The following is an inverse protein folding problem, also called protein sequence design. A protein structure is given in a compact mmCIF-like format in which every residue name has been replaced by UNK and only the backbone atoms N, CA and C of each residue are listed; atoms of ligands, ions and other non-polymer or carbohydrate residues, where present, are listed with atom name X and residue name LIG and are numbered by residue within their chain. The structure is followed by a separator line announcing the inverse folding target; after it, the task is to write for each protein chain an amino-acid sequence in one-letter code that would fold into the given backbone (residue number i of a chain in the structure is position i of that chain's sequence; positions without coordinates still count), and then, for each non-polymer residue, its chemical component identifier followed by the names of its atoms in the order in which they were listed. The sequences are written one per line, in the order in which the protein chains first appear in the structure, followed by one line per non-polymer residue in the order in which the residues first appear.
data_IF_140332563299
#
_entry.id   IF_140332563299
#
_cell.length_a   1.000
_cell.length_b   1.000
_cell.length_c   1.000
_cell.angle_alpha   90.00
_cell.angle_beta   90.00
_cell.angle_gamma   90.00
#
_symmetry.space_group_name_H-M   'P 1'
#
loop_
_entity.id
_entity.type
_entity.pdbx_description
1 polymer ?
#
# COMPACT_ATOMS: atom_id res chain seq x y z
N UNK A 1 -37.68 57.06 -10.32
CA UNK A 1 -37.37 57.43 -9.22
C UNK A 1 -36.15 56.75 -8.04
N UNK A 2 -34.92 57.18 -8.71
CA UNK A 2 -34.15 58.59 -8.19
C UNK A 2 -34.04 58.56 -6.87
N UNK A 3 -33.16 57.86 -6.13
CA UNK A 3 -32.36 58.33 -5.11
C UNK A 3 -32.37 57.89 -3.91
N UNK A 4 -31.78 56.57 -3.34
CA UNK A 4 -30.65 56.23 -2.68
C UNK A 4 -29.66 55.95 -2.29
N UNK A 5 -28.39 56.27 -3.38
CA UNK A 5 -26.98 55.48 -3.24
C UNK A 5 -26.55 56.68 -2.85
N UNK A 6 -25.09 56.87 -2.09
CA UNK A 6 -24.54 58.23 -1.70
C UNK A 6 -24.94 58.51 -0.40
N UNK A 7 -24.48 57.52 1.10
CA UNK A 7 -24.14 58.33 2.32
C UNK A 7 -23.68 57.54 3.25
N UNK A 8 -22.71 56.51 2.89
CA UNK A 8 -21.89 55.68 3.75
C UNK A 8 -20.15 55.60 2.91
N UNK A 9 -19.66 56.61 2.47
CA UNK A 9 -18.37 56.54 2.21
C UNK A 9 -17.93 57.99 2.30
N UNK A 10 -18.09 58.36 3.71
CA UNK A 10 -17.06 59.80 4.53
C UNK A 10 -17.53 59.33 5.74
N UNK A 11 -16.74 58.49 6.52
CA UNK A 11 -16.54 58.54 7.60
C UNK A 11 -15.42 57.50 8.11
N UNK A 12 -14.43 57.53 7.78
CA UNK A 12 -13.38 56.87 8.12
C UNK A 12 -12.30 57.41 7.75
N UNK A 13 -12.04 58.64 7.88
CA UNK A 13 -10.67 59.18 7.75
C UNK A 13 -11.10 60.90 8.45
N UNK A 14 -10.79 60.71 9.88
CA UNK A 14 -9.70 61.27 10.90
C UNK A 14 -9.82 61.19 12.31
N UNK A 15 -8.78 60.73 12.93
CA UNK A 15 -8.02 60.37 14.02
C UNK A 15 -6.14 60.27 13.52
N UNK A 16 -5.95 60.98 13.66
CA UNK A 16 -4.20 60.93 13.40
C UNK A 16 -4.00 61.92 13.97
N UNK A 17 -3.35 62.23 15.31
CA UNK A 17 -2.59 62.97 15.76
C UNK A 17 -2.37 62.83 17.66
N UNK A 18 -0.80 62.99 17.47
CA UNK A 18 -0.44 63.27 18.80
C UNK A 18 -0.65 62.72 20.14
N UNK A 19 0.63 62.40 20.74
CA UNK A 19 0.87 61.88 22.26
C UNK A 19 2.25 61.95 22.29
N UNK A 20 3.27 62.53 21.91
CA UNK A 20 4.44 62.38 22.38
C UNK A 20 4.97 62.57 23.79
N UNK A 21 4.86 62.05 25.19
CA UNK A 21 5.11 62.21 26.07
C UNK A 21 6.43 61.68 26.62
N UNK A 22 7.47 62.19 26.84
CA UNK A 22 9.07 62.28 27.17
C UNK A 22 8.70 61.87 28.90
N UNK A 23 9.24 60.22 29.12
CA UNK A 23 9.67 60.66 31.07
C UNK A 23 11.06 59.60 30.90
N UNK A 24 12.05 60.46 31.35
CA UNK A 24 13.14 59.98 31.72
C UNK A 24 13.20 59.38 33.24
N UNK A 25 13.88 58.29 33.73
CA UNK A 25 13.94 58.07 34.57
C UNK A 25 14.34 56.41 35.30
N UNK A 26 15.99 56.26 35.39
CA UNK A 26 16.53 55.53 36.54
C UNK A 26 16.70 53.79 36.14
N UNK A 27 17.71 53.30 35.90
CA UNK A 27 17.96 51.75 36.08
C UNK A 27 17.65 51.17 37.30
N UNK A 28 17.44 49.96 36.71
CA UNK A 28 17.92 48.92 37.42
C UNK A 28 18.26 47.20 36.93
N UNK A 29 19.08 46.98 36.69
CA UNK A 29 19.52 45.59 36.36
C UNK A 29 18.89 44.24 36.71
N UNK A 30 17.82 44.06 36.08
CA UNK A 30 17.92 42.62 35.87
C UNK A 30 17.81 42.07 35.02
N UNK A 31 18.61 41.08 34.78
CA UNK A 31 18.88 39.99 33.52
C UNK A 31 17.47 39.10 33.41
N UNK A 32 16.79 39.18 32.63
CA UNK A 32 16.13 38.03 32.16
C UNK A 32 15.73 37.84 30.45
N UNK A 33 16.79 37.74 29.40
CA UNK A 33 16.77 37.54 28.17
C UNK A 33 15.55 35.93 27.75
N UNK A 34 14.57 36.41 27.94
CA UNK A 34 14.13 35.20 27.38
C UNK A 34 14.07 35.42 25.96
N UNK A 35 15.27 34.32 25.55
CA UNK A 35 15.91 33.85 24.18
C UNK A 35 14.47 33.30 23.39
N UNK A 36 13.59 34.32 22.86
CA UNK A 36 12.88 33.54 22.23
C UNK A 36 13.53 32.45 20.73
N UNK A 37 13.56 31.29 21.27
CA UNK A 37 13.98 30.23 20.40
C UNK A 37 12.27 30.30 19.18
N UNK A 38 12.98 30.88 18.22
CA UNK A 38 12.67 31.39 17.09
C UNK A 38 12.11 29.45 16.27
N UNK A 39 11.56 28.39 17.00
CA UNK A 39 11.89 28.10 16.13
C UNK A 39 11.59 27.75 14.85
N UNK A 40 12.38 27.49 14.18
CA UNK A 40 12.32 27.45 12.24
C UNK A 40 11.71 26.11 12.09
N UNK A 41 10.76 26.02 12.11
CA UNK A 41 9.73 25.12 12.16
C UNK A 41 9.86 24.31 9.97
N UNK A 42 11.07 23.34 9.98
CA UNK A 42 10.75 23.12 8.81
C UNK A 42 9.53 22.88 7.79
N UNK A 43 9.02 23.57 6.91
CA UNK A 43 7.52 23.42 6.33
C UNK A 43 7.81 21.98 5.99
N UNK A 44 6.43 21.45 6.58
CA UNK A 44 6.18 20.33 6.63
C UNK A 44 5.82 19.41 5.11
N UNK A 45 6.82 18.16 4.90
CA UNK A 45 6.60 17.81 3.60
C UNK A 45 5.32 17.02 2.90
N UNK A 46 4.61 18.05 2.05
CA UNK A 46 3.39 17.53 1.08
C UNK A 46 3.46 16.21 0.49
N UNK A 47 2.36 15.51 0.69
CA UNK A 47 2.54 14.10 -0.09
C UNK A 47 1.52 14.03 -0.57
N UNK A 48 0.60 13.65 -1.88
CA UNK A 48 -0.48 12.97 -2.23
C UNK A 48 -0.15 11.43 -2.49
N UNK A 49 -1.09 10.81 -1.90
CA UNK A 49 -0.75 9.36 -1.50
C UNK A 49 -2.14 8.32 -1.87
N UNK A 50 -1.84 7.83 -2.84
CA UNK A 50 -2.63 6.54 -3.64
C UNK A 50 -2.90 5.37 -2.76
N UNK A 51 -3.57 5.13 -1.84
CA UNK A 51 -3.72 3.81 -1.20
C UNK A 51 -4.79 2.84 -1.46
N UNK A 52 -5.17 1.84 -1.54
CA UNK A 52 -5.82 0.35 -1.59
C UNK A 52 -6.81 0.86 -0.13
N UNK A 53 -7.65 0.12 -0.47
CA UNK A 53 -8.73 0.02 1.03
C UNK A 53 -8.22 -1.78 1.50
N UNK A 54 -7.13 -1.99 1.17
CA UNK A 54 -6.75 -3.60 1.81
C UNK A 54 -5.80 -3.31 2.42
N UNK A 55 -4.62 -4.35 3.18
CA UNK A 55 -3.99 -4.99 3.80
C UNK A 55 -2.58 -4.20 3.61
N UNK A 56 -2.27 -3.72 2.31
CA UNK A 56 -0.56 -2.92 2.09
C UNK A 56 -1.89 -1.24 2.21
N UNK A 57 -2.53 -0.93 2.15
CA UNK A 57 -2.82 0.21 2.42
C UNK A 57 -2.65 0.71 4.22
N UNK A 58 -2.98 -0.29 4.88
CA UNK A 58 -3.54 -0.23 6.48
C UNK A 58 -2.38 0.27 7.60
N UNK A 59 -0.80 0.49 6.78
CA UNK A 59 0.43 1.79 7.25
C UNK A 59 0.01 3.09 7.53
N UNK A 60 -0.75 3.06 6.21
CA UNK A 60 -0.86 4.47 6.08
C UNK A 60 -1.48 5.35 6.71
N UNK A 61 -3.17 4.28 7.37
CA UNK A 61 -3.90 5.14 7.98
C UNK A 61 -3.64 4.70 9.23
N UNK A 62 -2.60 3.62 9.75
CA UNK A 62 -2.37 3.60 10.93
C UNK A 62 -1.67 4.93 11.38
N UNK A 63 -0.65 5.22 10.39
CA UNK A 63 0.81 6.52 10.37
C UNK A 63 -0.44 7.97 10.61
N UNK A 64 -1.75 7.81 9.80
CA UNK A 64 -2.29 9.00 9.80
C UNK A 64 -3.17 9.14 11.27
N UNK A 65 -3.79 8.22 11.30
CA UNK A 65 -4.43 7.70 13.03
C UNK A 65 -3.91 8.00 14.42
N UNK A 66 -3.05 7.37 14.07
CA UNK A 66 -1.89 7.36 15.48
C UNK A 66 -1.14 9.11 15.18
N UNK A 67 -1.15 9.69 14.34
CA UNK A 67 -0.70 11.23 14.42
C UNK A 67 1.33 10.92 14.07
N UNK A 68 1.53 9.50 13.53
CA UNK A 68 2.84 9.32 12.93
C UNK A 68 3.36 10.75 12.07
N UNK A 69 2.51 10.27 10.91
CA UNK A 69 3.05 11.81 10.33
C UNK A 69 3.44 12.96 10.73
N UNK A 70 2.13 13.27 11.48
CA UNK A 70 2.64 14.75 12.04
C UNK A 70 3.99 14.57 13.08
N UNK A 71 4.49 13.72 13.86
CA UNK A 71 5.72 13.35 14.22
C UNK A 71 6.77 13.81 13.12
N UNK A 72 6.69 12.72 12.30
CA UNK A 72 8.07 13.11 10.95
C UNK A 72 7.68 14.59 10.17
N UNK A 73 6.84 15.47 10.72
CA UNK A 73 6.38 16.75 9.76
C UNK A 73 6.21 16.36 8.68
N UNK A 74 5.22 15.60 8.28
CA UNK A 74 4.76 15.30 7.26
C UNK A 74 2.77 15.54 7.12
N UNK A 75 2.46 16.02 6.15
CA UNK A 75 1.29 16.26 6.20
C UNK A 75 0.70 15.73 4.20
N UNK A 76 0.07 14.43 4.68
CA UNK A 76 -0.18 13.22 3.63
C UNK A 76 -1.55 13.80 3.25
N UNK A 77 -2.25 13.57 2.13
CA UNK A 77 -3.14 13.36 1.62
C UNK A 77 -3.84 12.21 0.95
N UNK A 78 -4.96 11.60 1.07
CA UNK A 78 -4.91 10.04 0.65
C UNK A 78 -6.47 10.14 -0.05
N UNK A 79 -6.09 9.50 -1.43
CA UNK A 79 -7.14 9.12 -2.50
C UNK A 79 -6.68 7.09 -2.55
N UNK A 80 -8.26 7.26 -1.86
CA UNK A 80 -8.51 5.28 -1.26
C UNK A 80 -8.97 4.91 -3.05
N UNK A 81 -8.33 4.22 -3.19
CA UNK A 81 -8.48 2.93 -4.59
C UNK A 81 -9.25 1.65 -3.73
N UNK A 82 -9.93 0.89 -5.13
CA UNK A 82 -10.26 -0.64 -5.07
C UNK A 82 -9.01 -1.77 -4.58
N UNK A 83 -7.97 -1.41 -5.26
CA UNK A 83 -7.11 -2.57 -6.08
C UNK A 83 -5.75 -1.21 -5.91
N UNK A 84 -4.78 -1.91 -5.61
CA UNK A 84 -3.54 -1.43 -5.67
C UNK A 84 -2.81 -1.49 -7.31
N UNK A 85 -3.19 -1.92 -8.25
CA UNK A 85 -3.30 -1.72 -9.39
C UNK A 85 -3.76 -0.20 -9.95
N UNK A 86 -5.17 0.35 -9.31
CA UNK A 86 -5.03 1.79 -9.26
C UNK A 86 -4.74 2.45 -8.37
N UNK A 87 -3.93 2.05 -7.86
CA UNK A 87 -2.74 3.33 -6.52
C UNK A 87 -1.10 3.32 -7.80
N UNK A 88 -1.16 2.62 -8.67
CA UNK A 88 -0.26 2.78 -9.10
C UNK A 88 -0.66 3.48 -10.99
N UNK A 89 -1.62 3.44 -10.84
CA UNK A 89 -1.73 3.79 -12.48
C UNK A 89 -2.36 5.84 -11.67
N UNK A 90 -2.47 5.70 -10.70
CA UNK A 90 -2.59 6.84 -10.14
C UNK A 90 -1.09 7.80 -10.17
N UNK A 91 -0.44 7.07 -10.11
CA UNK A 91 0.95 7.60 -9.87
C UNK A 91 1.61 7.75 -11.36
N UNK A 92 1.32 7.04 -12.02
CA UNK A 92 1.80 6.90 -13.43
C UNK A 92 0.99 8.10 -14.29
N UNK A 93 -0.22 8.50 -13.84
CA UNK A 93 -1.25 9.87 -14.46
C UNK A 93 -1.25 11.20 -13.61
N UNK A 94 -0.09 10.89 -12.71
CA UNK A 94 0.35 12.56 -11.92
C UNK A 94 -1.17 12.81 -11.07
N UNK A 95 -1.57 11.73 -10.39
CA UNK A 95 -2.97 12.33 -9.50
C UNK A 95 -2.37 11.80 -8.23
N UNK A 96 -1.28 11.17 -8.00
CA UNK A 96 -0.97 10.99 -6.64
C UNK A 96 0.77 10.72 -6.75
N UNK A 97 1.57 11.29 -5.87
CA UNK A 97 2.89 11.31 -5.96
C UNK A 97 3.83 10.19 -5.01
N UNK A 98 2.72 9.17 -4.21
CA UNK A 98 3.36 7.95 -4.28
C UNK A 98 1.94 6.82 -4.10
N UNK A 99 2.02 5.57 -4.90
CA UNK A 99 1.19 4.26 -4.80
C UNK A 99 1.85 3.45 -4.19
N UNK A 100 0.65 2.45 -3.73
CA UNK A 100 1.60 1.04 -3.07
C UNK A 100 0.71 -0.12 -4.14
N UNK A 101 0.88 -1.16 -4.52
CA UNK A 101 0.73 -2.31 -4.88
C UNK A 101 1.22 -3.33 -4.85
N UNK A 102 0.94 -4.76 -5.02
CA UNK A 102 1.41 -6.09 -4.69
C UNK A 102 2.84 -6.07 -6.36
N UNK A 103 3.43 -7.01 -6.18
CA UNK A 103 4.56 -7.20 -7.12
C UNK A 103 3.73 -7.52 -8.39
N UNK A 104 3.06 -8.19 -8.44
CA UNK A 104 2.34 -8.29 -9.94
C UNK A 104 1.73 -7.45 -10.98
N UNK A 105 0.63 -6.38 -9.44
CA UNK A 105 -0.12 -5.18 -10.41
C UNK A 105 1.48 -3.88 -10.70
N UNK A 106 2.43 -3.61 -10.04
CA UNK A 106 3.36 -2.92 -9.73
C UNK A 106 4.30 -3.22 -11.23
N UNK A 107 4.82 -4.50 -11.40
CA UNK A 107 5.49 -4.73 -12.53
C UNK A 107 4.97 -4.53 -14.02
N UNK A 108 3.73 -4.48 -13.78
CA UNK A 108 2.46 -4.75 -14.58
C UNK A 108 2.49 -3.32 -15.73
N UNK A 109 3.26 -2.07 -14.66
CA UNK A 109 3.03 -0.57 -15.27
C UNK A 109 4.32 0.00 -15.50
N UNK A 110 5.49 -1.18 -15.38
CA UNK A 110 6.60 -1.27 -15.91
C UNK A 110 7.39 -0.85 -17.38
N UNK A 111 8.50 -1.11 -17.80
CA UNK A 111 8.68 -1.12 -19.17
C UNK A 111 7.99 0.58 -20.41
N UNK A 112 8.60 0.02 -21.11
CA UNK A 112 8.31 1.27 -22.28
C UNK A 112 8.57 3.00 -21.97
N UNK A 113 9.66 3.00 -21.45
CA UNK A 113 10.07 4.23 -20.46
C UNK A 113 9.24 4.73 -19.23
N UNK A 114 8.73 3.68 -18.67
CA UNK A 114 8.24 4.19 -17.06
C UNK A 114 9.03 5.22 -16.65
N UNK A 115 8.96 6.31 -15.65
CA UNK A 115 9.05 6.83 -14.89
C UNK A 115 9.00 5.95 -13.35
N UNK A 116 7.96 5.16 -12.94
CA UNK A 116 8.06 3.99 -12.18
C UNK A 116 9.41 3.59 -11.15
N UNK A 117 9.34 3.88 -10.17
CA UNK A 117 10.47 2.97 -9.28
C UNK A 117 9.69 2.69 -8.06
N UNK A 118 10.68 1.09 -7.61
CA UNK A 118 10.62 0.69 -6.53
C UNK A 118 11.06 1.26 -5.37
N UNK A 119 11.06 1.73 -4.38
CA UNK A 119 11.29 2.25 -3.44
C UNK A 119 11.67 1.16 -1.99
N UNK A 120 10.75 0.57 -1.86
CA UNK A 120 10.59 -0.14 -0.46
C UNK A 120 9.59 -1.63 -0.42
N UNK A 121 9.86 -2.40 -0.18
CA UNK A 121 8.84 -3.24 0.77
C UNK A 121 7.73 -2.33 1.73
N UNK A 122 6.66 -2.91 1.54
CA UNK A 122 5.45 -2.56 2.66
C UNK A 122 4.96 -3.08 3.48
N UNK A 123 4.22 -3.63 2.56
CA UNK A 123 3.51 -5.16 3.64
C UNK A 123 3.68 -6.57 3.03
N UNK A 124 3.37 -7.80 3.20
CA UNK A 124 3.46 -8.88 2.80
C UNK A 124 2.67 -9.88 3.19
N UNK A 125 1.98 -10.51 2.82
CA UNK A 125 1.50 -11.77 3.07
C UNK A 125 2.31 -12.94 3.56
N UNK A 126 1.82 -13.20 5.42
CA UNK A 126 2.39 -14.70 5.73
C UNK A 126 2.16 -15.54 4.64
N UNK A 127 3.24 -16.53 4.37
CA UNK A 127 2.71 -18.17 3.70
C UNK A 127 1.62 -18.66 4.56
N UNK A 128 1.29 -18.31 5.67
CA UNK A 128 -0.20 -18.80 5.88
C UNK A 128 -1.53 -18.13 5.88
N UNK A 129 -1.31 -17.21 4.87
CA UNK A 129 -2.15 -16.05 4.71
C UNK A 129 -3.52 -16.39 3.52
N UNK A 130 -3.04 -17.32 2.67
CA UNK A 130 -4.47 -18.13 2.31
C UNK A 130 -4.12 -19.45 1.92
N UNK A 131 -5.10 -20.27 1.37
CA UNK A 131 -5.37 -21.64 1.84
C UNK A 131 -5.89 -21.70 -0.12
N UNK A 132 -5.39 -23.00 -0.31
CA UNK A 132 -6.20 -23.96 -1.70
C UNK A 132 -7.13 -24.79 -0.69
N UNK A 133 -8.19 -24.10 -1.12
CA UNK A 133 -9.44 -24.79 -0.76
C UNK A 133 -10.19 -25.74 -1.98
N UNK A 134 -10.80 -27.15 -1.67
CA UNK A 134 -11.24 -27.33 -2.69
C UNK A 134 -12.47 -27.78 -1.69
N UNK A 135 -13.52 -28.19 -3.04
CA UNK A 135 -14.72 -28.40 -2.58
C UNK A 135 -15.49 -29.92 -3.01
N UNK A 136 -14.76 -30.69 -3.98
CA UNK A 136 -15.00 -31.62 -4.15
C UNK A 136 -14.31 -32.72 -3.74
N UNK A 137 -15.17 -33.77 -3.23
CA UNK A 137 -14.51 -34.77 -2.06
C UNK A 137 -13.69 -35.53 -2.92
N UNK A 138 -13.45 -36.24 -4.20
CA UNK A 138 -12.86 -36.68 -5.11
C UNK A 138 -10.91 -35.91 -4.84
N UNK A 139 -10.57 -34.77 -4.54
CA UNK A 139 -9.79 -34.18 -4.56
C UNK A 139 -8.92 -33.96 -3.51
N UNK A 140 -7.57 -35.00 -3.13
CA UNK A 140 -7.19 -35.43 -2.18
C UNK A 140 -5.33 -34.50 -1.94
N UNK A 141 -5.32 -34.13 -3.29
CA UNK A 141 -3.95 -33.36 -3.27
C UNK A 141 -3.86 -32.85 -4.41
N UNK A 142 -2.70 -31.89 -4.80
CA UNK A 142 -2.83 -30.87 -5.72
C UNK A 142 -3.53 -31.29 -7.17
N UNK A 143 -2.45 -32.09 -7.24
CA UNK A 143 -2.39 -33.25 -8.53
C UNK A 143 -3.69 -33.48 -8.95
N UNK A 144 -4.90 -33.72 -8.36
CA UNK A 144 -6.09 -34.06 -8.71
C UNK A 144 -7.04 -33.03 -9.57
N UNK A 145 -6.47 -31.71 -9.41
CA UNK A 145 -6.82 -30.52 -9.84
C UNK A 145 -6.97 -30.61 -11.45
N UNK A 146 -6.27 -31.79 -11.78
CA UNK A 146 -6.16 -32.02 -13.37
C UNK A 146 -8.16 -32.51 -13.60
N UNK A 147 -9.32 -31.73 -15.33
CA UNK A 147 -9.87 -32.27 -15.21
C UNK A 147 -10.70 -31.08 -14.16
N UNK A 148 -10.69 -30.37 -13.50
CA UNK A 148 -11.28 -29.71 -12.82
C UNK A 148 -11.61 -28.12 -12.71
N UNK A 149 -12.60 -27.90 -12.02
CA UNK A 149 -13.26 -26.10 -12.21
C UNK A 149 -12.51 -25.10 -10.99
N UNK A 150 -11.63 -24.00 -11.46
CA UNK A 150 -10.84 -23.75 -10.47
C UNK A 150 -11.27 -21.95 -10.71
N UNK A 151 -11.37 -20.89 -9.66
CA UNK A 151 -11.58 -19.66 -10.02
C UNK A 151 -10.24 -19.28 -9.84
N UNK A 152 -10.22 -18.46 -11.29
CA UNK A 152 -8.92 -17.23 -11.58
C UNK A 152 -9.65 -15.84 -11.34
N UNK A 153 -8.96 -14.79 -10.50
CA UNK A 153 -9.01 -13.57 -10.81
C UNK A 153 -7.94 -12.99 -12.18
N UNK A 154 -8.87 -12.93 -13.06
CA UNK A 154 -7.83 -12.40 -14.43
C UNK A 154 -7.03 -10.91 -13.74
N UNK A 155 -6.32 -10.90 -14.61
CA UNK A 155 -5.24 -9.76 -14.16
C UNK A 155 -4.89 -9.73 -12.88
N UNK A 156 -4.71 -10.11 -12.21
CA UNK A 156 -3.99 -9.83 -10.80
C UNK A 156 -2.80 -11.13 -9.74
N UNK A 157 -2.50 -10.72 -9.75
CA UNK A 157 -1.56 -11.52 -8.42
C UNK A 157 -2.01 -13.25 -8.63
N UNK A 158 -3.67 -13.46 -8.99
CA UNK A 158 -4.35 -14.65 -8.47
C UNK A 158 -3.81 -15.29 -9.76
N UNK A 159 -4.22 -14.71 -10.91
CA UNK A 159 -3.23 -15.51 -11.82
C UNK A 159 -2.04 -16.46 -12.00
N UNK A 160 -0.96 -15.70 -11.39
CA UNK A 160 0.39 -15.68 -11.17
C UNK A 160 0.25 -16.82 -10.27
N UNK A 161 -0.52 -17.12 -8.93
CA UNK A 161 -0.43 -17.73 -7.96
C UNK A 161 -1.13 -19.76 -8.52
N UNK A 162 -2.16 -19.25 -9.29
CA UNK A 162 -2.07 -21.07 -9.96
C UNK A 162 -1.33 -21.39 -10.79
N UNK A 163 -0.96 -20.23 -12.05
CA UNK A 163 0.23 -20.70 -12.94
C UNK A 163 1.43 -21.73 -12.03
N UNK A 164 1.62 -21.08 -10.99
CA UNK A 164 3.13 -21.71 -10.11
C UNK A 164 2.36 -23.06 -9.51
N UNK A 165 0.97 -22.90 -8.79
CA UNK A 165 0.32 -24.05 -8.55
C UNK A 165 0.76 -25.22 -9.68
N UNK A 166 0.09 -24.78 -10.70
CA UNK A 166 0.02 -25.82 -12.11
C UNK A 166 1.70 -26.38 -12.38
N UNK A 167 2.67 -25.43 -12.53
CA UNK A 167 4.25 -25.37 -12.74
C UNK A 167 4.74 -26.53 -11.46
N UNK A 168 4.27 -26.15 -10.22
CA UNK A 168 4.69 -27.24 -8.92
C UNK A 168 4.56 -28.35 -9.24
N UNK A 169 3.04 -28.71 -9.09
CA UNK A 169 2.58 -30.06 -9.05
C UNK A 169 2.54 -30.45 -10.83
N UNK A 170 2.93 -30.24 -11.79
CA UNK A 170 3.00 -30.71 -13.01
C UNK A 170 1.83 -30.93 -13.89
N UNK A 171 1.01 -29.84 -13.46
CA UNK A 171 -0.59 -30.09 -14.29
C UNK A 171 -0.02 -29.35 -15.03
N UNK A 172 -0.80 -29.72 -16.57
CA UNK A 172 -1.21 -28.88 -17.29
C UNK A 172 -2.20 -27.93 -17.43
N UNK A 173 -2.21 -27.33 -17.23
CA UNK A 173 -2.86 -25.47 -17.42
C UNK A 173 -4.52 -25.81 -18.27
N UNK A 174 -3.94 -26.84 -19.67
CA UNK A 174 -4.96 -27.06 -20.50
C UNK A 174 -5.96 -27.93 -20.26
N UNK A 175 -5.78 -28.75 -19.18
CA UNK A 175 -6.07 -29.55 -18.76
C UNK A 175 -7.57 -29.30 -17.49
N UNK A 176 -6.88 -27.80 -16.65
CA UNK A 176 -7.95 -27.40 -15.76
C UNK A 176 -8.96 -26.43 -16.12
N UNK A 177 -10.25 -26.55 -15.96
CA UNK A 177 -11.47 -25.45 -16.34
C UNK A 177 -10.68 -24.16 -15.89
N UNK A 178 -10.06 -23.09 -16.05
CA UNK A 178 -9.83 -22.03 -15.46
C UNK A 178 -11.64 -21.42 -15.54
N UNK A 179 -12.01 -20.83 -14.64
CA UNK A 179 -13.00 -20.20 -14.23
C UNK A 179 -12.53 -18.46 -13.92
N UNK A 180 -12.50 -17.68 -14.90
CA UNK A 180 -12.34 -16.34 -14.55
C UNK A 180 -13.43 -15.23 -14.72
N UNK A 181 -12.89 -15.03 -12.79
CA UNK A 181 -13.84 -13.90 -12.56
C UNK A 181 -13.21 -12.65 -12.60
N UNK A 182 -13.91 -11.27 -12.22
CA UNK A 182 -13.71 -9.93 -12.28
C UNK A 182 -13.86 -9.24 -10.50
N UNK A 183 -14.49 -10.42 -9.80
CA UNK A 183 -14.85 -10.27 -8.77
C UNK A 183 -15.00 -11.48 -7.11
N UNK A 184 -14.08 -11.27 -6.61
CA UNK A 184 -14.31 -11.85 -5.37
C UNK A 184 -15.74 -12.68 -4.80
N UNK A 185 -16.44 -11.60 -5.20
CA UNK A 185 -18.43 -12.07 -5.25
C UNK A 185 -18.45 -12.88 -6.06
N UNK A 186 -18.43 -12.73 -7.25
CA UNK A 186 -18.26 -13.75 -7.85
C UNK A 186 -18.22 -15.24 -7.92
N UNK A 187 -16.24 -15.57 -7.47
CA UNK A 187 -15.54 -16.85 -7.19
C UNK A 187 -16.35 -16.80 -6.27
N UNK A 188 -16.99 -16.46 -5.14
CA UNK A 188 -17.85 -17.07 -3.93
C UNK A 188 -19.20 -17.60 -4.69
N UNK A 189 -19.32 -16.88 -5.41
CA UNK A 189 -21.10 -17.50 -6.20
C UNK A 189 -20.85 -18.52 -6.88
N UNK A 190 -19.79 -19.23 -7.67
CA UNK A 190 -19.13 -20.12 -8.28
C UNK A 190 -19.43 -21.32 -7.43
N UNK A 191 -18.56 -21.34 -6.33
CA UNK A 191 -17.86 -21.93 -5.24
C UNK A 191 -19.45 -22.54 -4.88
N UNK A 192 -20.26 -21.29 -4.50
CA UNK A 192 -21.68 -22.23 -3.97
C UNK A 192 -22.62 -22.57 -4.81
N UNK A 193 -22.71 -22.55 -6.09
CA UNK A 193 -23.43 -23.09 -6.93
C UNK A 193 -22.79 -24.66 -6.99
N UNK A 194 -21.66 -24.64 -6.97
CA UNK A 194 -20.70 -26.34 -7.53
C UNK A 194 -20.27 -25.78 -8.55
N UNK A 195 -20.19 -24.57 -9.55
CA UNK A 195 -19.95 -24.56 -10.48
C UNK A 195 -18.01 -24.81 -10.76
N UNK A 196 -17.34 -24.72 -9.29
CA UNK A 196 -15.80 -24.35 -8.85
C UNK A 196 -15.51 -25.28 -7.81
N UNK A 197 -14.83 -26.04 -8.14
CA UNK A 197 -14.12 -27.38 -7.30
C UNK A 197 -12.98 -26.53 -6.43
N UNK A 198 -12.29 -25.88 -6.92
CA UNK A 198 -11.20 -25.23 -6.37
C UNK A 198 -11.09 -23.78 -5.99
N UNK A 199 -10.55 -22.90 -5.29
CA UNK A 199 -10.20 -21.85 -5.06
C UNK A 199 -8.89 -21.28 -4.07
N UNK A 200 -8.18 -20.55 -4.64
CA UNK A 200 -7.11 -19.56 -3.44
C UNK A 200 -8.08 -18.79 -2.77
N UNK A 201 -8.22 -18.59 -1.74
CA UNK A 201 -8.80 -18.00 -0.28
C UNK A 201 -8.02 -17.44 0.62
N UNK A 202 -8.31 -16.07 0.64
CA UNK A 202 -7.27 -15.47 2.38
C UNK A 202 -9.03 -14.69 2.86
N UNK A 203 -8.26 -14.71 4.70
CA UNK A 203 -8.86 -14.22 5.16
C UNK A 203 -10.34 -14.10 5.69
N UNK A 204 -11.33 -13.37 5.06
CA UNK A 204 -12.94 -14.04 5.19
C UNK A 204 -13.47 -14.59 3.93
N UNK A 205 -12.89 -14.27 3.05
CA UNK A 205 -13.38 -15.61 2.21
C UNK A 205 -13.43 -17.19 2.45
N UNK A 206 -12.04 -17.00 3.05
CA UNK A 206 -11.66 -18.25 4.00
C UNK A 206 -12.47 -19.29 4.50
N UNK A 207 -13.19 -18.45 5.30
CA UNK A 207 -14.16 -18.39 6.65
C UNK A 207 -15.37 -18.86 5.95
N UNK A 208 -15.85 -18.11 5.01
CA UNK A 208 -16.97 -18.33 3.83
C UNK A 208 -17.05 -19.70 2.99
N UNK A 209 -15.76 -20.17 2.55
CA UNK A 209 -15.22 -21.12 1.38
C UNK A 209 -15.51 -22.73 2.82
N UNK A 210 -15.02 -22.21 3.97
CA UNK A 210 -15.20 -23.68 4.95
C UNK A 210 -16.24 -23.33 5.57
N UNK A 211 -17.78 -22.68 5.79
CA UNK A 211 -18.53 -22.62 6.08
C UNK A 211 -19.79 -23.66 5.09
N UNK A 212 -18.99 -23.08 3.41
CA UNK A 212 -19.67 -24.28 2.32
C UNK A 212 -19.35 -25.52 2.10
N UNK A 213 -18.23 -25.81 3.08
CA UNK A 213 -17.41 -27.19 3.23
C UNK A 213 -16.62 -27.71 2.59
N UNK A 214 -15.72 -26.32 2.19
CA UNK A 214 -14.50 -26.50 1.63
C UNK A 214 -13.50 -26.64 2.48
N UNK A 215 -12.82 -27.53 2.08
CA UNK A 215 -11.01 -28.18 2.93
C UNK A 215 -9.91 -27.39 2.19
N UNK A 216 -9.13 -27.04 2.93
CA UNK A 216 -7.70 -26.82 2.85
C UNK A 216 -7.15 -28.19 2.37
N UNK A 217 -6.38 -27.97 0.80
CA UNK A 217 -4.98 -28.97 0.68
C UNK A 217 -3.49 -28.31 1.12
N UNK A 218 -3.88 -26.74 1.79
CA UNK A 218 -2.70 -26.46 2.10
C UNK A 218 -2.75 -24.74 2.04
N UNK A 219 -1.74 -24.14 2.19
CA UNK A 219 -1.48 -22.38 1.99
C UNK A 219 -0.46 -22.23 1.13
N UNK A 220 0.49 -20.75 1.31
CA UNK A 220 1.41 -20.80 0.23
C UNK A 220 2.40 -21.29 -0.31
N UNK A 221 2.52 -22.26 1.22
CA UNK A 221 4.08 -23.16 1.34
C UNK A 221 3.84 -24.01 0.18
N UNK A 222 2.76 -24.55 -0.33
CA UNK A 222 2.50 -25.18 -1.77
C UNK A 222 3.23 -24.92 -2.62
N UNK A 223 3.24 -23.67 -2.69
CA UNK A 223 4.04 -22.98 -4.22
C UNK A 223 5.15 -22.43 -3.81
N UNK A 224 5.27 -22.22 -2.48
CA UNK A 224 6.85 -21.13 -2.26
C UNK A 224 6.57 -19.81 -2.41
N UNK A 225 5.82 -19.42 -2.87
CA UNK A 225 4.99 -17.55 -2.87
C UNK A 225 3.89 -17.22 -2.03
N UNK A 226 4.37 -16.16 -1.87
CA UNK A 226 3.02 -15.01 -1.02
C UNK A 226 3.76 -13.85 -1.58
N UNK A 227 2.56 -12.99 -1.80
CA UNK A 227 2.08 -11.99 -2.91
C UNK A 227 2.55 -10.75 -1.76
N UNK A 228 3.59 -10.01 -2.44
CA UNK A 228 4.38 -8.72 -1.47
C UNK A 228 4.28 -7.69 -2.17
N UNK A 229 4.09 -6.68 -1.08
CA UNK A 229 3.78 -5.38 -1.61
C UNK A 229 4.73 -3.79 -1.42
N UNK A 230 4.67 -3.13 -2.57
CA UNK A 230 5.95 -2.10 -2.50
C UNK A 230 5.43 -0.49 -2.72
N UNK A 231 6.31 0.44 -2.32
CA UNK A 231 6.10 1.47 -2.24
C UNK A 231 6.33 1.76 -4.00
N UNK A 232 5.72 2.96 -4.69
CA UNK A 232 6.20 3.01 -6.11
C UNK A 232 6.04 4.31 -6.22
N UNK A 233 6.83 5.23 -6.74
CA UNK A 233 6.80 6.44 -7.34
C UNK A 233 7.90 6.88 -8.47
N UNK A 234 7.41 8.29 -8.80
CA UNK A 234 8.23 8.49 -10.02
C UNK A 234 9.49 8.95 -9.93
N UNK A 235 10.39 8.09 -10.66
CA UNK A 235 12.25 9.11 -10.57
C UNK A 235 12.22 10.61 -10.25
N UNK A 236 11.73 11.08 -11.16
CA UNK A 236 11.60 12.56 -11.16
C UNK A 236 10.97 13.26 -9.90
N UNK A 237 9.80 12.23 -9.37
CA UNK A 237 9.46 13.05 -7.84
C UNK A 237 10.50 12.61 -6.84
N UNK A 238 11.41 11.54 -6.92
CA UNK A 238 11.89 10.77 -5.66
C UNK A 238 13.54 11.81 -6.28
N UNK A 239 13.89 12.36 -6.97
CA UNK A 239 14.79 13.04 -6.88
C UNK A 239 15.07 14.35 -6.46
N UNK A 240 13.70 15.06 -5.94
CA UNK A 240 13.32 16.35 -5.90
C UNK A 240 13.41 16.10 -4.25
N UNK A 241 12.80 15.14 -3.87
CA UNK A 241 11.95 14.89 -2.53
C UNK A 241 13.10 13.90 -1.33
N UNK A 242 13.99 13.81 -1.71
CA UNK A 242 14.60 12.91 -1.14
C UNK A 242 14.22 12.70 0.23
N UNK A 243 14.60 13.84 1.07
CA UNK A 243 14.89 13.93 2.18
C UNK A 243 12.94 14.06 3.38
N UNK A 244 12.20 14.72 1.97
CA UNK A 244 10.78 14.06 2.62
C UNK A 244 10.22 12.45 2.53
N UNK A 245 11.17 12.03 1.81
CA UNK A 245 10.38 10.38 1.48
C UNK A 245 11.27 9.77 2.23
N UNK A 246 12.44 10.41 2.72
CA UNK A 246 13.55 9.26 3.99
C UNK A 246 12.64 9.49 5.12
N UNK A 247 11.68 10.50 5.30
CA UNK A 247 10.66 10.71 6.81
C UNK A 247 9.70 9.99 6.45
N UNK A 248 8.91 9.93 5.59
CA UNK A 248 7.78 8.86 5.18
C UNK A 248 7.97 7.59 5.30
N UNK A 249 9.42 6.53 4.65
CA UNK A 249 10.04 5.65 5.20
C UNK A 249 9.99 5.11 6.43
N UNK A 250 10.54 6.75 7.94
CA UNK A 250 10.80 5.82 8.98
C UNK A 250 9.19 6.24 9.69
N UNK A 251 7.98 7.27 9.27
CA UNK A 251 7.04 6.95 9.49
C UNK A 251 6.11 5.91 9.29
N UNK A 252 6.31 5.13 8.36
CA UNK A 252 5.83 3.73 7.34
C UNK A 252 6.36 3.02 8.19
N UNK A 253 7.67 2.78 8.86
CA UNK A 253 8.26 1.94 9.53
C UNK A 253 7.52 1.80 11.08
N UNK A 254 7.19 2.90 11.51
CA UNK A 254 6.63 3.01 12.91
C UNK A 254 5.55 2.47 12.93
N UNK A 255 4.94 2.97 11.91
CA UNK A 255 3.25 2.18 11.56
C UNK A 255 3.44 1.00 11.58
N UNK A 256 4.41 -0.17 10.61
CA UNK A 256 4.60 -1.56 10.44
C UNK A 256 4.29 -2.11 12.18
N UNK A 257 5.78 -1.27 12.78
CA UNK A 257 6.40 -2.23 13.66
C UNK A 257 5.27 -2.00 15.27
N UNK A 258 4.15 -0.98 14.93
CA UNK A 258 2.60 -0.73 15.73
C UNK A 258 2.05 -1.95 15.69
N UNK A 259 1.62 -2.50 14.01
CA UNK A 259 0.93 -2.99 13.92
C UNK A 259 1.54 -4.47 14.09
N UNK A 260 2.72 -4.80 13.50
CA UNK A 260 3.18 -6.15 14.32
C UNK A 260 3.16 -6.45 15.37
N UNK A 261 3.43 -5.44 16.66
CA UNK A 261 3.16 -5.86 17.91
C UNK A 261 1.70 -5.71 18.68
N UNK A 262 0.67 -5.44 18.07
CA UNK A 262 -0.89 -4.96 18.27
C UNK A 262 -1.36 -5.38 17.13
N UNK A 263 -1.78 -5.92 16.48
CA UNK A 263 -2.52 -6.37 15.56
C UNK A 263 -4.13 -5.92 15.74
N UNK A 264 -4.66 -6.67 16.81
CA UNK A 264 -6.03 -6.30 17.37
C UNK A 264 -6.27 -5.05 18.05
N UNK A 265 -5.33 -4.53 18.63
CA UNK A 265 -5.63 -2.99 19.17
C UNK A 265 -5.25 -1.75 17.69
N UNK A 266 -4.39 -2.34 16.99
CA UNK A 266 -4.44 -1.54 15.72
C UNK A 266 -5.60 -1.68 14.62
N UNK A 267 -6.19 -2.84 14.58
CA UNK A 267 -7.80 -3.10 13.77
C UNK A 267 -8.79 -1.90 14.43
N UNK A 268 -8.72 -1.90 15.56
CA UNK A 268 -9.69 -0.81 16.29
C UNK A 268 -9.44 0.82 15.95
N UNK A 269 -7.88 0.98 16.19
CA UNK A 269 -7.11 2.64 15.62
C UNK A 269 -7.85 2.85 14.06
N UNK A 270 -8.03 1.79 13.46
CA UNK A 270 -8.26 2.29 11.56
C UNK A 270 -9.58 1.66 11.19
N UNK A 271 -10.22 1.15 12.09
CA UNK A 271 -11.48 0.66 11.87
C UNK A 271 -12.70 1.69 11.33
N UNK A 272 -12.67 2.83 11.50
CA UNK A 272 -13.48 3.56 10.94
C UNK A 272 -13.22 3.76 9.52
N UNK A 273 -11.87 4.06 9.40
CA UNK A 273 -11.52 4.10 7.69
C UNK A 273 -11.74 3.05 6.67
N UNK A 274 -13.13 1.84 7.09
CA UNK A 274 -12.91 1.15 6.15
C UNK A 274 -14.30 0.28 6.81
N UNK A 275 -15.48 0.00 5.88
CA UNK A 275 -16.60 -0.36 5.65
C UNK A 275 -16.59 -2.17 6.05
N UNK A 276 -15.64 -2.82 6.69
CA UNK A 276 -15.76 -4.02 7.06
C UNK A 276 -15.60 -4.06 8.69
N UNK A 277 -16.00 -5.50 8.89
CA UNK A 277 -15.72 -5.91 10.55
C UNK A 277 -14.42 -5.46 11.24
N UNK A 278 -14.29 -5.33 12.46
CA UNK A 278 -12.97 -4.67 12.57
C UNK A 278 -11.99 -6.52 12.88
N UNK A 279 -12.54 -7.66 13.00
CA UNK A 279 -12.41 -8.36 12.95
C UNK A 279 -11.57 -9.21 11.79
N UNK A 280 -12.18 -8.78 10.59
CA UNK A 280 -11.90 -9.22 9.27
C UNK A 280 -10.22 -8.27 9.07
N UNK A 281 -10.60 -6.83 9.64
CA UNK A 281 -8.90 -6.00 9.55
C UNK A 281 -7.99 -6.53 10.48
N UNK A 282 -8.43 -7.41 11.95
CA UNK A 282 -7.34 -7.71 12.85
C UNK A 282 -6.88 -8.98 12.20
N UNK A 283 -7.60 -10.06 11.56
CA UNK A 283 -7.21 -11.11 10.76
C UNK A 283 -6.38 -10.76 9.87
N UNK A 284 -6.52 -9.98 8.73
CA UNK A 284 -5.38 -9.26 7.64
C UNK A 284 -4.22 -8.45 8.23
N UNK A 285 -4.15 -8.04 8.98
CA UNK A 285 -3.30 -7.55 9.91
C UNK A 285 -2.25 -8.85 10.05
N UNK A 286 -3.16 -9.73 11.08
CA UNK A 286 -2.20 -10.87 11.57
C UNK A 286 -1.81 -12.05 10.61
N UNK A 287 -2.42 -11.98 9.40
CA UNK A 287 -1.89 -12.90 8.21
C UNK A 287 -1.01 -12.08 7.51
N UNK A 288 -0.29 -10.58 7.80
CA UNK A 288 0.20 -10.29 7.24
C UNK A 288 1.67 -9.62 7.87
N UNK A 289 2.43 -9.38 7.20
CA UNK A 289 3.83 -8.84 7.94
C UNK A 289 4.06 -7.02 7.17
N UNK A 290 4.43 -6.58 7.80
CA UNK A 290 4.77 -4.76 7.89
C UNK A 290 6.42 -4.81 7.83
N UNK A 291 6.72 -4.41 6.95
CA UNK A 291 7.90 -3.71 7.34
C UNK A 291 8.73 -2.52 6.16
N UNK A 292 9.52 -1.75 6.57
CA UNK A 292 10.36 -1.13 5.19
C UNK A 292 11.64 -1.77 5.41
N UNK A 293 11.97 -2.10 3.82
CA UNK A 293 13.19 -2.78 3.47
C UNK A 293 12.96 -3.32 1.90
N UNK A 294 14.21 -3.47 1.30
CA UNK A 294 14.62 -4.08 0.27
C UNK A 294 15.35 -5.19 0.65
N UNK A 295 15.16 -6.35 0.39
CA UNK A 295 15.90 -7.78 0.24
C UNK A 295 16.24 -8.12 -0.91
N UNK A 296 17.69 -9.24 -1.34
CA UNK A 296 17.58 -9.99 -2.19
C UNK A 296 16.54 -10.40 -2.75
N UNK A 297 15.40 -10.99 -1.22
CA UNK A 297 14.38 -12.46 -2.03
C UNK A 297 13.33 -11.07 -2.93
N UNK A 298 13.33 -10.10 -1.56
CA UNK A 298 12.33 -9.43 -3.04
C UNK A 298 12.53 -9.11 -3.92
N UNK A 299 13.58 -8.50 -4.36
CA UNK A 299 13.94 -8.07 -5.94
C UNK A 299 14.07 -9.22 -6.53
N UNK A 300 14.39 -10.86 -6.25
CA UNK A 300 14.20 -11.75 -7.01
C UNK A 300 13.03 -12.47 -6.79
N UNK A 301 11.84 -12.20 -6.16
CA UNK A 301 10.42 -12.10 -6.41
C UNK A 301 10.08 -11.11 -7.44
N UNK A 302 10.14 -10.16 -7.18
CA UNK A 302 10.22 -9.15 -8.73
C UNK A 302 10.28 -9.30 -9.85
N UNK A 303 11.60 -10.34 -9.54
CA UNK A 303 12.75 -10.65 -11.22
C UNK A 303 11.70 -11.91 -11.62
N UNK A 304 11.48 -12.86 -11.01
CA UNK A 304 10.52 -14.01 -10.95
C UNK A 304 8.87 -13.84 -11.64
N UNK A 305 8.31 -12.72 -10.87
CA UNK A 305 6.86 -12.43 -11.55
C UNK A 305 7.02 -11.74 -12.57
N UNK A 306 8.22 -10.44 -12.84
CA UNK A 306 8.49 -9.99 -14.16
C UNK A 306 8.33 -10.90 -15.32
N UNK A 307 9.34 -11.61 -15.30
CA UNK A 307 9.85 -12.82 -16.13
C UNK A 307 8.78 -13.50 -16.91
N UNK A 308 7.74 -14.15 -16.09
CA UNK A 308 6.69 -14.62 -16.13
C UNK A 308 5.73 -14.18 -16.74
N UNK A 309 5.73 -13.06 -17.09
CA UNK A 309 4.48 -12.07 -17.25
C UNK A 309 4.75 -11.63 -18.49
N UNK A 310 6.04 -11.26 -18.38
CA UNK A 310 6.81 -10.95 -19.97
C UNK A 310 6.26 -12.44 -21.02
N UNK A 311 7.07 -13.58 -20.38
CA UNK A 311 6.63 -14.89 -21.39
C UNK A 311 5.25 -15.35 -21.84
N UNK A 312 4.41 -14.55 -20.20
CA UNK A 312 3.07 -15.43 -20.40
C UNK A 312 2.21 -14.03 -21.58
N UNK A 313 3.10 -12.64 -21.84
CA UNK A 313 2.47 -11.51 -22.81
C UNK A 313 1.79 -10.89 -21.78
N UNK A 314 1.33 -11.04 -20.68
CA UNK A 314 0.31 -10.14 -20.11
C UNK A 314 1.44 -8.46 -19.89
N UNK A 315 2.51 -8.47 -19.94
CA UNK A 315 3.21 -7.39 -20.00
C UNK A 315 3.88 -7.10 -21.51
N UNK A 316 3.64 -5.91 -22.32
CA UNK A 316 3.78 -5.59 -23.34
C UNK A 316 4.88 -5.48 -23.63
N UNK A 317 5.91 -4.69 -22.88
CA UNK A 317 7.61 -4.68 -22.99
C UNK A 317 8.47 -5.55 -22.33
N UNK A 318 9.73 -5.79 -22.54
CA UNK A 318 10.67 -6.56 -22.25
C UNK A 318 11.45 -5.60 -21.59
N UNK A 319 11.93 -5.95 -20.33
CA UNK A 319 12.27 -4.73 -19.71
C UNK A 319 13.03 -5.70 -17.91
N UNK A 320 14.44 -4.99 -17.49
CA UNK A 320 14.88 -5.43 -16.63
C UNK A 320 14.60 -4.86 -15.12
N UNK A 321 13.25 -5.54 -14.36
CA UNK A 321 13.03 -5.10 -13.10
C UNK A 321 13.84 -4.48 -12.10
N UNK A 322 15.19 -4.54 -12.44
CA UNK A 322 16.13 -4.45 -11.45
C UNK A 322 16.49 -2.67 -11.65
N UNK A 323 15.86 -2.03 -13.35
CA UNK A 323 16.91 -0.83 -13.45
C UNK A 323 15.34 0.21 -12.56
N UNK A 324 14.53 -0.27 -12.29
CA UNK A 324 13.55 0.40 -11.75
C UNK A 324 13.54 0.25 -10.40
N UNK A 325 14.60 -0.07 -9.72
CA UNK A 325 14.80 -0.09 -7.96
C UNK A 325 15.66 1.49 -7.57
N UNK A 326 15.06 2.29 -6.79
CA UNK A 326 15.54 3.33 -6.16
C UNK A 326 15.61 3.57 -4.79
N UNK A 327 17.04 2.99 -4.01
CA UNK A 327 17.23 2.52 -2.87
C UNK A 327 17.53 3.96 -2.28
N UNK A 328 17.97 5.16 -2.86
CA UNK A 328 18.91 5.61 -1.94
C UNK A 328 18.29 6.60 -0.53
N UNK A 329 16.94 6.78 -0.71
CA UNK A 329 15.96 7.37 0.51
C UNK A 329 16.01 5.95 1.29
N UNK A 330 15.75 4.75 1.25
CA UNK A 330 15.94 4.05 1.70
C UNK A 330 17.32 3.72 2.76
N UNK A 331 18.36 3.58 1.95
CA UNK A 331 19.59 3.36 2.27
C UNK A 331 20.34 4.09 3.21
N UNK A 332 19.59 5.88 2.98
CA UNK A 332 20.11 6.78 3.95
C UNK A 332 19.17 6.68 5.58
N UNK A 333 18.11 6.14 5.54
CA UNK A 333 17.29 5.88 6.96
C UNK A 333 17.71 4.48 7.59
N UNK A 334 17.54 3.37 6.74
CA UNK A 334 17.65 2.02 7.03
C UNK A 334 18.56 1.11 6.32
N UNK A 335 19.80 1.67 6.21
CA UNK A 335 21.15 0.61 5.39
C UNK A 335 21.20 -0.90 5.76
N UNK A 336 20.48 -1.42 6.84
CA UNK A 336 20.72 -2.54 7.38
C UNK A 336 19.80 -3.34 6.73
N UNK A 337 18.16 -2.90 5.94
CA UNK A 337 17.32 -3.48 6.07
C UNK A 337 17.50 -3.54 4.15
N UNK A 338 18.63 -3.09 3.66
CA UNK A 338 18.62 -3.16 2.03
C UNK A 338 19.96 -4.25 2.08
N UNK A 339 19.20 -5.70 1.68
CA UNK A 339 20.15 -6.53 1.79
C UNK A 339 20.27 -6.77 -0.02
N UNK A 340 19.34 -6.19 -0.66
CA UNK A 340 19.63 -6.46 -2.10
C UNK A 340 21.14 -5.28 -2.47
N UNK A 341 21.78 -5.92 -3.14
CA UNK A 341 23.23 -5.55 -4.25
C UNK A 341 22.62 -5.32 -5.44
N UNK A 342 22.60 -4.32 -6.13
CA UNK A 342 22.58 -3.76 -6.80
C UNK A 342 23.68 -4.03 -8.07
#
# INVERSE_FOLDING_TARGET
MKNKKNKIVMLVLLIMSLAVSLFTGCENKANANPAAETENKEAPFKINIAVDSGTFGYPFWVAQNKGIFKKYNIEATFQTYAYGIDTINAVQLDQADLGEGMDFAAVSRLGGGSELQFVSFIAGNKMTGSNLYVLDDSIQKVQDLAGKSVVVQKGTVNEYIWAQTFEQYGIDPASVNQLYISSTAEGLALVKSGDADAIWASSDISSQVKELGGRSLGDYNLIGFAPKGFLVLKKSYLEKNDEGVQRLLQALKEAGDEINADPQGTAEIIKDNFKIPVENIAKALTDSEYDIRLSQEDVDQLDSVTKWSIKNKLIKYDFNVKDYIYLKPLQAVFPDTVTYKK
#
